data_IF_407087897076
#
_entry.id   IF_407087897076
#
_cell.length_a   1.000
_cell.length_b   1.000
_cell.length_c   1.000
_cell.angle_alpha   90.00
_cell.angle_beta   90.00
_cell.angle_gamma   90.00
#
_symmetry.space_group_name_H-M   'P 1'
#
loop_
_entity.id
_entity.type
_entity.pdbx_description
1 polymer ?
2 water ?
#
# COMPACT_ATOMS: atom_id res chain seq x y z
N UNK A 2 14.22 0.48 -8.55
CA UNK A 2 13.65 -0.82 -8.90
C UNK A 2 12.32 -1.03 -8.17
N UNK A 3 12.35 -1.00 -6.84
CA UNK A 3 11.11 -1.04 -6.07
C UNK A 3 10.99 0.17 -5.14
N UNK A 4 9.85 0.85 -5.23
CA UNK A 4 9.54 1.95 -4.33
C UNK A 4 8.77 1.44 -3.12
N UNK A 5 9.28 1.74 -1.93
CA UNK A 5 8.63 1.33 -0.69
C UNK A 5 7.94 2.52 -0.02
N UNK A 6 6.73 2.31 0.47
CA UNK A 6 6.02 3.36 1.18
C UNK A 6 5.45 2.80 2.48
N UNK A 7 5.21 3.68 3.44
CA UNK A 7 4.71 3.28 4.75
C UNK A 7 3.25 3.69 4.88
N UNK A 8 2.38 2.75 5.23
CA UNK A 8 0.98 3.10 5.49
C UNK A 8 0.68 2.77 6.94
N UNK A 9 0.75 3.80 7.77
CA UNK A 9 0.70 3.62 9.22
C UNK A 9 -0.02 4.81 9.82
N UNK A 10 -0.81 4.55 10.85
CA UNK A 10 -1.55 5.61 11.49
C UNK A 10 -2.52 5.03 12.49
N UNK A 11 -3.15 5.89 13.30
CA UNK A 11 -4.13 5.42 14.27
C UNK A 11 -5.34 4.79 13.58
N UNK A 12 -5.75 5.31 12.43
CA UNK A 12 -6.89 4.76 11.69
C UNK A 12 -6.58 4.59 10.20
N UNK A 13 -6.95 3.45 9.64
CA UNK A 13 -6.88 3.24 8.19
C UNK A 13 -8.08 2.46 7.72
N UNK A 14 -8.45 2.68 6.46
CA UNK A 14 -9.49 1.90 5.81
C UNK A 14 -9.08 1.65 4.35
N UNK A 15 -9.30 0.43 3.85
CA UNK A 15 -8.91 0.09 2.48
C UNK A 15 -10.04 -0.62 1.76
N UNK A 16 -10.34 -0.19 0.54
CA UNK A 16 -11.43 -0.77 -0.20
C UNK A 16 -10.97 -1.47 -1.47
N UNK A 17 -11.57 -2.63 -1.74
CA UNK A 17 -11.42 -3.26 -3.05
C UNK A 17 -12.56 -2.71 -3.88
N UNK A 18 -12.82 -3.30 -5.04
CA UNK A 18 -14.02 -2.94 -5.79
C UNK A 18 -14.56 -4.08 -6.66
N UNK A 19 -14.70 -5.26 -6.07
CA UNK A 19 -15.71 -6.22 -6.52
C UNK A 19 -16.90 -5.63 -5.80
N UNK A 20 -17.39 -4.53 -6.36
CA UNK A 20 -17.66 -3.33 -5.57
C UNK A 20 -17.89 -3.45 -4.07
N UNK A 21 -17.27 -2.52 -3.38
CA UNK A 21 -17.04 -2.60 -1.97
C UNK A 21 -17.84 -1.51 -1.29
N UNK A 22 -18.42 -1.85 -0.15
CA UNK A 22 -19.11 -0.86 0.65
C UNK A 22 -18.09 0.04 1.33
N UNK A 23 -18.32 1.34 1.25
CA UNK A 23 -17.39 2.30 1.83
C UNK A 23 -17.28 2.16 3.35
N UNK A 24 -18.22 1.44 3.95
CA UNK A 24 -18.23 1.25 5.40
C UNK A 24 -17.39 0.04 5.80
N UNK A 25 -16.92 -0.72 4.82
CA UNK A 25 -16.11 -1.90 5.10
C UNK A 25 -14.63 -1.55 4.93
N UNK A 26 -13.77 -2.51 5.28
CA UNK A 26 -12.35 -2.38 5.05
C UNK A 26 -11.73 -3.74 4.77
N UNK A 27 -10.79 -3.75 3.83
CA UNK A 27 -9.94 -4.90 3.57
C UNK A 27 -8.94 -4.97 4.72
N UNK A 28 -8.33 -6.16 4.97
CA UNK A 28 -7.40 -6.28 6.10
C UNK A 28 -6.03 -5.63 5.87
N UNK A 29 -5.73 -5.25 4.63
CA UNK A 29 -4.47 -4.55 4.35
C UNK A 29 -4.65 -3.71 3.09
N UNK A 30 -3.70 -2.81 2.78
CA UNK A 30 -3.93 -1.88 1.66
C UNK A 30 -4.20 -2.59 0.34
N UNK A 31 -5.10 -2.01 -0.45
CA UNK A 31 -5.49 -2.59 -1.72
C UNK A 31 -4.77 -1.86 -2.84
N UNK A 32 -4.66 -2.49 -4.00
CA UNK A 32 -4.02 -1.85 -5.15
C UNK A 32 -4.71 -0.56 -5.55
N UNK A 33 -6.04 -0.60 -5.60
CA UNK A 33 -6.83 0.59 -5.94
C UNK A 33 -6.59 1.72 -4.93
N UNK A 34 -6.61 1.37 -3.65
CA UNK A 34 -6.34 2.35 -2.60
C UNK A 34 -4.96 2.98 -2.71
N UNK A 35 -3.94 2.16 -2.92
CA UNK A 35 -2.57 2.65 -3.03
C UNK A 35 -2.39 3.50 -4.29
N UNK A 36 -2.93 3.03 -5.41
CA UNK A 36 -2.79 3.77 -6.65
C UNK A 36 -3.52 5.12 -6.53
N UNK A 37 -4.66 5.12 -5.83
CA UNK A 37 -5.40 6.34 -5.57
C UNK A 37 -4.53 7.35 -4.85
N UNK A 38 -3.79 6.87 -3.85
CA UNK A 38 -2.89 7.70 -3.05
C UNK A 38 -1.72 8.23 -3.91
N UNK A 39 -1.10 7.34 -4.68
CA UNK A 39 -0.07 7.73 -5.63
C UNK A 39 -0.56 8.85 -6.58
N UNK A 40 -1.78 8.70 -7.08
CA UNK A 40 -2.34 9.67 -8.02
C UNK A 40 -2.52 11.02 -7.31
N UNK A 41 -3.01 10.96 -6.07
CA UNK A 41 -3.16 12.16 -5.25
C UNK A 41 -1.80 12.85 -5.09
N UNK A 42 -0.78 12.07 -4.75
CA UNK A 42 0.56 12.64 -4.57
C UNK A 42 1.08 13.32 -5.84
N UNK A 43 0.77 12.72 -6.99
CA UNK A 43 1.20 13.28 -8.27
C UNK A 43 0.35 14.49 -8.66
N UNK A 44 -0.80 14.63 -8.02
CA UNK A 44 -1.72 15.71 -8.32
C UNK A 44 -2.53 15.43 -9.57
N UNK A 45 -2.85 14.16 -9.80
CA UNK A 45 -3.62 13.80 -10.98
C UNK A 45 -5.13 13.98 -10.77
N UNK A 46 -5.80 14.56 -11.76
CA UNK A 46 -7.25 14.67 -11.73
C UNK A 46 -7.81 13.25 -11.77
N UNK A 47 -8.93 13.01 -11.10
CA UNK A 47 -9.53 11.69 -11.08
C UNK A 47 -9.90 11.17 -12.47
N UNK A 48 -10.08 12.08 -13.43
CA UNK A 48 -10.43 11.67 -14.79
C UNK A 48 -9.23 11.22 -15.61
N UNK A 49 -8.03 11.44 -15.08
CA UNK A 49 -6.82 11.11 -15.82
C UNK A 49 -6.55 9.61 -15.90
N UNK A 50 -5.88 9.22 -16.97
CA UNK A 50 -5.44 7.84 -17.14
C UNK A 50 -4.47 7.48 -16.01
N UNK A 51 -4.59 6.26 -15.49
CA UNK A 51 -3.67 5.78 -14.44
C UNK A 51 -3.09 4.42 -14.80
N UNK A 52 -3.11 4.09 -16.09
CA UNK A 52 -2.62 2.80 -16.56
C UNK A 52 -1.14 2.61 -16.25
N UNK A 53 -0.38 3.70 -16.18
CA UNK A 53 1.05 3.58 -15.87
C UNK A 53 1.26 3.21 -14.40
N UNK A 54 0.43 3.77 -13.52
CA UNK A 54 0.46 3.40 -12.11
C UNK A 54 -0.07 1.98 -11.90
N UNK A 55 -1.16 1.64 -12.57
CA UNK A 55 -1.74 0.30 -12.44
C UNK A 55 -0.79 -0.81 -12.89
N UNK A 56 0.11 -0.49 -13.81
CA UNK A 56 1.07 -1.45 -14.32
C UNK A 56 2.13 -1.81 -13.28
N UNK A 57 2.27 -1.00 -12.24
CA UNK A 57 3.27 -1.29 -11.22
C UNK A 57 2.91 -2.61 -10.53
N UNK A 58 3.91 -3.41 -10.18
CA UNK A 58 3.61 -4.63 -9.43
C UNK A 58 3.64 -4.36 -7.92
N UNK A 59 2.55 -4.66 -7.22
CA UNK A 59 2.44 -4.29 -5.81
C UNK A 59 2.58 -5.45 -4.82
N UNK A 60 3.22 -5.19 -3.68
CA UNK A 60 3.29 -6.16 -2.59
C UNK A 60 3.06 -5.46 -1.26
N UNK A 61 2.53 -6.19 -0.28
CA UNK A 61 2.33 -5.64 1.07
C UNK A 61 2.98 -6.51 2.13
N UNK A 62 3.71 -5.87 3.04
CA UNK A 62 4.26 -6.55 4.21
C UNK A 62 3.53 -6.00 5.41
N UNK A 63 2.87 -6.87 6.16
CA UNK A 63 2.06 -6.44 7.29
C UNK A 63 2.92 -6.45 8.54
N UNK A 64 3.57 -5.32 8.81
CA UNK A 64 4.45 -5.20 9.96
C UNK A 64 3.65 -5.32 11.26
N UNK A 65 2.48 -4.67 11.30
CA UNK A 65 1.56 -4.80 12.42
C UNK A 65 0.13 -4.83 11.87
N UNK A 66 -0.60 -5.90 12.18
CA UNK A 66 -1.95 -6.13 11.67
C UNK A 66 -2.97 -5.07 12.10
N UNK A 67 -2.83 -4.55 13.31
CA UNK A 67 -3.83 -3.62 13.81
C UNK A 67 -5.17 -4.30 14.07
N UNK A 68 -6.01 -3.64 14.85
CA UNK A 68 -7.23 -4.27 15.34
C UNK A 68 -8.45 -3.76 14.58
N UNK A 69 -9.32 -4.67 14.17
CA UNK A 69 -10.54 -4.25 13.50
C UNK A 69 -11.53 -3.60 14.47
N UNK A 70 -11.87 -2.33 14.23
CA UNK A 70 -12.81 -1.61 15.09
C UNK A 70 -13.87 -0.85 14.28
N UNK A 71 -14.85 -0.29 14.99
CA UNK A 71 -15.90 0.51 14.35
C UNK A 71 -15.76 2.00 14.69
N UNK A 72 -15.91 2.83 13.66
CA UNK A 72 -15.84 4.28 13.78
C UNK A 72 -17.25 4.85 13.62
N UNK A 73 -17.70 5.64 14.58
CA UNK A 73 -19.07 6.17 14.52
C UNK A 73 -19.13 7.66 14.18
N UNK A 117 -21.43 0.43 11.88
CA UNK A 117 -21.34 1.47 10.86
C UNK A 117 -20.08 1.32 10.00
N UNK A 118 -19.03 2.08 10.32
CA UNK A 118 -17.80 2.09 9.52
C UNK A 118 -16.64 1.32 10.16
N UNK A 119 -16.21 0.25 9.52
CA UNK A 119 -15.07 -0.51 10.03
C UNK A 119 -13.74 0.12 9.64
N UNK A 120 -12.76 -0.02 10.52
CA UNK A 120 -11.42 0.46 10.22
C UNK A 120 -10.38 -0.39 10.95
N UNK A 121 -9.12 -0.21 10.55
CA UNK A 121 -7.99 -0.90 11.15
C UNK A 121 -7.33 0.06 12.12
N UNK A 122 -7.33 -0.31 13.40
CA UNK A 122 -6.73 0.53 14.43
C UNK A 122 -5.26 0.21 14.62
N UNK A 123 -4.42 1.24 14.54
CA UNK A 123 -3.00 1.13 14.84
C UNK A 123 -2.28 0.06 14.01
N UNK A 124 -2.66 -0.06 12.74
CA UNK A 124 -1.97 -0.98 11.85
C UNK A 124 -0.76 -0.30 11.21
N UNK A 125 0.19 -1.10 10.74
CA UNK A 125 1.36 -0.56 10.09
C UNK A 125 1.73 -1.43 8.89
N UNK A 126 1.68 -0.84 7.69
CA UNK A 126 1.93 -1.60 6.46
C UNK A 126 3.09 -1.04 5.66
N UNK A 127 3.92 -1.94 5.15
CA UNK A 127 4.95 -1.56 4.20
C UNK A 127 4.49 -1.97 2.81
N UNK A 128 4.42 -1.03 1.89
CA UNK A 128 3.95 -1.36 0.55
C UNK A 128 5.08 -1.16 -0.43
N UNK A 129 5.24 -2.09 -1.37
CA UNK A 129 6.24 -1.97 -2.40
C UNK A 129 5.61 -1.94 -3.78
N UNK A 130 6.24 -1.20 -4.68
CA UNK A 130 5.76 -1.07 -6.04
C UNK A 130 6.95 -1.23 -6.95
N UNK A 131 6.93 -2.26 -7.80
CA UNK A 131 8.03 -2.48 -8.75
C UNK A 131 7.61 -2.11 -10.17
N UNK A 132 8.46 -1.39 -10.88
CA UNK A 132 8.13 -1.02 -12.24
C UNK A 132 9.11 -0.03 -12.82
N UNK A 133 8.66 0.73 -13.81
CA UNK A 133 9.59 1.58 -14.55
C UNK A 133 10.21 2.67 -13.67
N UNK A 134 11.52 2.81 -13.81
CA UNK A 134 12.33 3.65 -12.93
C UNK A 134 11.91 5.11 -12.89
N UNK A 135 11.71 5.73 -14.05
CA UNK A 135 11.40 7.16 -14.08
C UNK A 135 10.11 7.45 -13.32
N UNK A 136 9.12 6.57 -13.46
CA UNK A 136 7.87 6.72 -12.73
C UNK A 136 8.07 6.55 -11.23
N UNK A 137 8.84 5.54 -10.83
CA UNK A 137 9.10 5.35 -9.40
C UNK A 137 9.82 6.54 -8.79
N UNK A 138 10.75 7.12 -9.54
CA UNK A 138 11.48 8.28 -9.04
C UNK A 138 10.55 9.49 -8.92
N UNK A 139 9.70 9.69 -9.92
CA UNK A 139 8.68 10.73 -9.83
C UNK A 139 7.77 10.51 -8.62
N UNK A 140 7.37 9.27 -8.38
CA UNK A 140 6.51 8.96 -7.23
C UNK A 140 7.26 9.20 -5.93
N UNK A 141 8.52 8.79 -5.89
CA UNK A 141 9.36 9.02 -4.71
C UNK A 141 9.39 10.51 -4.33
N UNK A 142 9.66 11.37 -5.30
CA UNK A 142 9.59 12.82 -5.06
C UNK A 142 8.20 13.31 -4.67
N UNK A 143 7.19 12.86 -5.41
CA UNK A 143 5.81 13.26 -5.13
C UNK A 143 5.38 12.90 -3.71
N UNK A 144 5.82 11.75 -3.21
CA UNK A 144 5.44 11.34 -1.86
C UNK A 144 6.03 12.24 -0.78
N UNK A 145 7.21 12.78 -1.04
CA UNK A 145 7.87 13.66 -0.08
C UNK A 145 7.09 14.98 0.05
N UNK A 146 6.66 15.52 -1.09
CA UNK A 146 5.83 16.73 -1.13
C UNK A 146 4.57 16.48 -1.96
N UNK A 147 3.58 15.79 -1.38
CA UNK A 147 2.37 15.43 -2.13
C UNK A 147 1.55 16.63 -2.60
N UNK A 148 1.15 16.62 -3.87
CA UNK A 148 0.41 17.75 -4.45
C UNK A 148 -0.99 17.90 -3.87
N UNK A 149 -1.60 16.77 -3.51
CA UNK A 149 -2.89 16.75 -2.83
C UNK A 149 -2.67 15.98 -1.52
N UNK A 150 -3.47 16.28 -0.49
CA UNK A 150 -3.35 15.58 0.80
C UNK A 150 -3.46 14.06 0.69
N UNK A 151 -2.59 13.36 1.41
CA UNK A 151 -2.61 11.91 1.42
C UNK A 151 -3.43 11.43 2.61
N UNK A 152 -4.42 10.57 2.35
CA UNK A 152 -5.23 9.98 3.42
C UNK A 152 -5.15 8.46 3.38
N UNK A 153 -5.24 7.82 4.55
CA UNK A 153 -5.25 6.37 4.61
C UNK A 153 -6.65 5.79 4.52
N UNK A 154 -7.35 6.11 3.44
CA UNK A 154 -8.63 5.49 3.17
C UNK A 154 -9.81 6.43 3.10
N UNK A 155 -10.25 6.90 4.26
CA UNK A 155 -11.31 7.89 4.30
C UNK A 155 -10.60 9.20 4.53
N UNK A 156 -11.12 10.28 3.96
CA UNK A 156 -10.54 11.59 4.21
C UNK A 156 -10.63 11.80 5.71
N UNK A 157 -9.58 12.37 6.29
CA UNK A 157 -9.41 12.59 7.74
C UNK A 157 -8.71 11.45 8.49
N UNK A 158 -8.53 10.29 7.85
CA UNK A 158 -7.60 9.31 8.38
C UNK A 158 -6.20 9.76 7.98
N UNK A 159 -5.55 10.49 8.87
CA UNK A 159 -4.25 11.09 8.57
C UNK A 159 -3.12 10.11 8.85
N UNK A 160 -2.17 10.00 7.91
CA UNK A 160 -1.03 9.10 8.14
C UNK A 160 -0.16 9.62 9.27
N UNK A 161 0.40 8.70 10.05
CA UNK A 161 1.38 9.07 11.04
C UNK A 161 2.24 7.85 11.36
N UNK A 162 3.54 7.89 11.01
CA UNK A 162 4.32 8.90 10.28
C UNK A 162 3.85 8.97 8.82
N UNK A 163 4.34 9.96 8.04
CA UNK A 163 3.92 10.08 6.64
C UNK A 163 4.32 8.88 5.79
N UNK A 164 3.63 8.67 4.65
CA UNK A 164 3.96 7.54 3.76
C UNK A 164 5.38 7.57 3.18
N UNK A 165 5.98 8.75 3.06
CA UNK A 165 7.31 8.87 2.46
C UNK A 165 8.40 8.18 3.30
N UNK A 166 9.18 7.31 2.66
CA UNK A 166 10.38 6.72 3.28
C UNK A 166 11.63 7.18 2.52
N UNK A 167 12.50 7.97 3.17
CA UNK A 167 13.61 8.60 2.44
C UNK A 167 14.54 7.58 1.79
N UNK A 168 14.68 6.41 2.41
CA UNK A 168 15.49 5.33 1.85
C UNK A 168 14.62 4.25 1.21
N UNK A 169 13.43 4.63 0.73
CA UNK A 169 12.47 3.66 0.25
C UNK A 169 12.63 3.19 -1.18
N UNK A 170 13.49 3.84 -1.96
CA UNK A 170 13.68 3.44 -3.34
C UNK A 170 14.86 2.48 -3.41
N UNK A 171 14.56 1.20 -3.53
CA UNK A 171 15.56 0.14 -3.38
C UNK A 171 15.86 -0.52 -4.72
N UNK A 172 17.14 -0.72 -5.04
CA UNK A 172 17.53 -1.39 -6.28
C UNK A 172 17.42 -2.92 -6.13
N UNK A 173 16.19 -3.41 -6.04
CA UNK A 173 15.95 -4.86 -5.95
C UNK A 173 14.54 -5.16 -6.41
N UNK A 174 14.28 -6.41 -6.83
CA UNK A 174 12.89 -6.70 -7.21
C UNK A 174 11.95 -6.71 -6.01
N UNK A 175 10.66 -6.76 -6.30
CA UNK A 175 9.63 -6.55 -5.29
C UNK A 175 9.81 -7.35 -4.00
N UNK A 176 9.90 -8.67 -4.11
CA UNK A 176 9.95 -9.52 -2.92
C UNK A 176 11.17 -9.20 -2.06
N UNK A 177 12.34 -9.13 -2.69
CA UNK A 177 13.55 -8.84 -1.94
C UNK A 177 13.52 -7.46 -1.28
N UNK A 178 13.04 -6.46 -2.02
CA UNK A 178 12.91 -5.12 -1.48
C UNK A 178 12.06 -5.17 -0.21
N UNK A 179 10.91 -5.83 -0.29
CA UNK A 179 10.01 -5.91 0.86
C UNK A 179 10.59 -6.72 2.02
N UNK A 180 11.26 -7.84 1.69
CA UNK A 180 11.87 -8.71 2.70
C UNK A 180 12.94 -8.00 3.54
N UNK A 181 13.75 -7.18 2.88
CA UNK A 181 14.96 -6.64 3.47
C UNK A 181 14.88 -5.26 4.09
N UNK A 182 13.72 -4.61 4.00
CA UNK A 182 13.55 -3.28 4.59
C UNK A 182 13.37 -3.39 6.11
N UNK A 183 13.96 -2.46 6.88
CA UNK A 183 13.85 -2.58 8.34
C UNK A 183 12.40 -2.59 8.84
N UNK A 184 12.16 -3.31 9.93
CA UNK A 184 10.85 -3.34 10.59
C UNK A 184 10.35 -1.92 10.86
N UNK A 185 9.08 -1.65 10.57
CA UNK A 185 8.56 -0.28 10.67
C UNK A 185 8.48 0.20 12.12
N UNK A 186 8.26 -0.74 13.04
CA UNK A 186 8.23 -0.44 14.46
C UNK A 186 9.65 -0.72 14.99
N UNK A 187 9.91 -0.44 16.26
CA UNK A 187 11.25 -0.69 16.78
C UNK A 187 11.61 -2.17 16.84
N UNK A 188 12.90 -2.49 16.79
CA UNK A 188 13.36 -3.85 17.02
C UNK A 188 13.12 -4.80 15.86
N UNK A 189 13.23 -6.09 16.11
CA UNK A 189 12.94 -7.10 15.10
C UNK A 189 11.48 -7.50 15.25
N UNK A 190 10.86 -8.02 14.18
CA UNK A 190 9.47 -8.45 14.35
C UNK A 190 9.43 -9.60 15.35
N UNK A 191 8.51 -9.56 16.32
CA UNK A 191 8.48 -10.64 17.30
C UNK A 191 7.93 -11.93 16.70
N UNK A 192 7.21 -11.83 15.59
CA UNK A 192 6.72 -13.04 14.92
C UNK A 192 6.79 -12.87 13.42
N UNK A 193 6.67 -13.98 12.71
CA UNK A 193 6.71 -13.95 11.25
C UNK A 193 5.64 -13.01 10.72
N UNK A 194 5.90 -12.41 9.57
CA UNK A 194 5.00 -11.41 9.01
C UNK A 194 4.23 -11.92 7.80
N UNK A 195 3.03 -11.39 7.60
CA UNK A 195 2.28 -11.67 6.38
C UNK A 195 2.85 -10.83 5.24
N UNK A 196 3.01 -11.46 4.08
CA UNK A 196 3.48 -10.78 2.88
C UNK A 196 2.46 -11.07 1.75
N UNK A 197 1.85 -10.03 1.20
CA UNK A 197 0.81 -10.24 0.20
C UNK A 197 1.28 -9.68 -1.13
N UNK A 198 1.64 -10.57 -2.05
CA UNK A 198 2.29 -10.19 -3.31
C UNK A 198 1.40 -10.35 -4.53
N UNK A 199 1.40 -9.34 -5.40
CA UNK A 199 0.77 -9.47 -6.71
C UNK A 199 1.41 -10.66 -7.40
N UNK A 200 0.59 -11.51 -8.01
CA UNK A 200 1.11 -12.77 -8.54
C UNK A 200 0.35 -13.25 -9.77
N UNK A 201 0.86 -14.28 -10.43
CA UNK A 201 0.19 -14.79 -11.62
C UNK A 201 -0.87 -15.83 -11.28
N UNK A 202 -0.81 -16.34 -10.05
CA UNK A 202 -1.76 -17.34 -9.56
C UNK A 202 -2.11 -17.02 -8.12
N UNK A 203 -3.21 -17.57 -7.63
CA UNK A 203 -3.55 -17.38 -6.23
C UNK A 203 -4.99 -16.98 -5.99
N UNK A 204 -5.22 -16.11 -5.01
CA UNK A 204 -6.57 -15.66 -4.72
C UNK A 204 -6.88 -14.35 -5.43
N UNK A 205 -8.09 -14.25 -5.96
CA UNK A 205 -8.50 -13.09 -6.74
C UNK A 205 -8.94 -11.96 -5.83
N UNK A 206 -8.58 -10.75 -6.21
CA UNK A 206 -9.09 -9.58 -5.53
C UNK A 206 -9.37 -8.58 -6.63
N UNK A 207 -10.54 -7.95 -6.60
CA UNK A 207 -10.91 -7.06 -7.69
C UNK A 207 -10.51 -5.64 -7.32
N UNK A 208 -9.21 -5.35 -7.37
CA UNK A 208 -8.72 -4.03 -6.95
C UNK A 208 -7.72 -3.43 -7.93
N UNK A 209 -7.66 -4.01 -9.13
CA UNK A 209 -6.73 -3.54 -10.16
C UNK A 209 -7.37 -2.44 -11.00
N UNK A 210 -6.89 -1.19 -10.83
CA UNK A 210 -7.44 -0.05 -11.58
C UNK A 210 -7.30 -0.28 -13.07
N UNK A 211 -8.41 -0.26 -13.79
CA UNK A 211 -8.40 -0.64 -15.20
C UNK A 211 -8.88 0.49 -16.09
N UNK A 212 -9.15 1.63 -15.46
CA UNK A 212 -9.49 2.86 -16.15
C UNK A 212 -9.36 3.97 -15.14
N UNK A 213 -9.55 5.22 -15.57
CA UNK A 213 -9.47 6.39 -14.68
C UNK A 213 -10.38 6.21 -13.47
N UNK A 214 -9.96 6.72 -12.31
CA UNK A 214 -10.73 6.52 -11.08
C UNK A 214 -12.16 7.08 -11.15
N UNK A 215 -12.39 8.08 -11.99
CA UNK A 215 -13.74 8.64 -12.16
C UNK A 215 -14.73 7.60 -12.71
N UNK A 216 -14.22 6.63 -13.47
CA UNK A 216 -15.05 5.58 -14.06
C UNK A 216 -15.26 4.42 -13.11
N UNK A 217 -14.39 4.31 -12.11
CA UNK A 217 -14.42 3.19 -11.18
C UNK A 217 -14.45 1.83 -11.88
N UNK A 218 -13.51 1.65 -12.79
CA UNK A 218 -13.39 0.41 -13.54
C UNK A 218 -12.24 -0.39 -12.95
N UNK A 219 -12.55 -1.56 -12.39
CA UNK A 219 -11.53 -2.41 -11.77
C UNK A 219 -11.57 -3.82 -12.29
N UNK A 220 -10.40 -4.46 -12.32
CA UNK A 220 -10.28 -5.84 -12.77
C UNK A 220 -9.73 -6.69 -11.63
N UNK A 221 -9.81 -8.00 -11.78
CA UNK A 221 -9.22 -8.90 -10.81
C UNK A 221 -7.71 -9.02 -11.02
N UNK A 222 -6.97 -9.11 -9.92
CA UNK A 222 -5.58 -9.53 -10.01
C UNK A 222 -5.39 -10.64 -8.98
N UNK A 223 -4.36 -11.44 -9.13
CA UNK A 223 -4.07 -12.45 -8.11
C UNK A 223 -3.13 -11.86 -7.06
N UNK A 224 -3.44 -12.12 -5.80
CA UNK A 224 -2.56 -11.80 -4.70
C UNK A 224 -2.24 -13.09 -3.97
N UNK A 225 -0.96 -13.37 -3.80
CA UNK A 225 -0.54 -14.53 -3.05
C UNK A 225 -0.04 -14.15 -1.65
N UNK A 226 -0.62 -14.73 -0.61
CA UNK A 226 -0.17 -14.45 0.75
C UNK A 226 0.90 -15.46 1.20
N UNK A 227 2.04 -14.94 1.64
CA UNK A 227 3.14 -15.80 2.08
C UNK A 227 3.54 -15.43 3.50
N UNK A 228 4.22 -16.35 4.18
CA UNK A 228 4.74 -16.05 5.51
C UNK A 228 6.22 -15.68 5.39
N UNK A 229 6.56 -14.49 5.88
CA UNK A 229 7.94 -14.01 5.86
C UNK A 229 8.58 -14.25 7.22
N UNK A 230 9.60 -15.13 7.27
CA UNK A 230 10.30 -15.42 8.53
C UNK A 230 10.78 -14.13 9.18
N UNK A 231 10.59 -13.99 10.49
CA UNK A 231 10.98 -12.76 11.19
C UNK A 231 12.49 -12.49 11.15
N UNK A 232 13.27 -13.55 11.06
CA UNK A 232 14.73 -13.44 11.08
C UNK A 232 15.27 -12.70 9.86
N UNK A 233 14.49 -12.69 8.79
CA UNK A 233 14.89 -12.02 7.55
C UNK A 233 14.89 -10.49 7.68
N UNK A 234 13.95 -9.96 8.46
CA UNK A 234 13.74 -8.52 8.54
C UNK A 234 14.75 -7.81 9.45
N UNK A 235 15.50 -6.83 8.91
CA UNK A 235 16.48 -6.14 9.75
C UNK A 235 15.79 -5.32 10.83
N UNK A 236 16.52 -5.06 11.90
CA UNK A 236 16.00 -4.31 13.03
C UNK A 236 15.54 -2.90 12.63
N UNK A 237 14.38 -2.49 13.13
CA UNK A 237 13.85 -1.17 12.86
C UNK A 237 14.07 -0.25 14.05
N UNK A 238 13.55 0.98 13.98
CA UNK A 238 12.71 1.57 12.93
C UNK A 238 13.56 2.06 11.75
N UNK A 239 12.92 2.47 10.63
CA UNK A 239 13.64 2.97 9.45
C UNK A 239 14.58 4.14 9.77
#
# INVERSE_FOLDING_TARGET
MPTLLIRLQGPLQSWGTRSRFDHRDTWPYPTKSGVVGLLAAALGRDRREDVSDLAALRMGVRVDRKGVLKVDYQTAQFVYRTEGYVAVSTPKEREWLSRYTKTPIRVDERNATVTSKRYFLSDAAFLVGLEGERALLEALHRALKNPRFPLYLGRKSYVPSPPPYLPDGLVEAPLAEALEGYPYLLGGKPPEDLLLALEAEEGRLVYDQPAGPFSERRFAARFVREEVLPKERVPEGPPAWEVARVAH
#
